data_IF_745879885218
#
_entry.id   IF_745879885218
#
_cell.length_a   1.000
_cell.length_b   1.000
_cell.length_c   1.000
_cell.angle_alpha   90.00
_cell.angle_beta   90.00
_cell.angle_gamma   90.00
#
_symmetry.space_group_name_H-M   'P 1'
#
loop_
_entity.id
_entity.type
_entity.pdbx_description
1 polymer ?
#
# COMPACT_ATOMS: atom_id res chain seq x y z
N UNK A 1 1.36 33.04 -29.57
CA UNK A 1 0.26 31.93 -28.98
C UNK A 1 0.54 30.55 -29.02
N UNK A 2 1.20 29.55 -28.06
CA UNK A 2 2.30 28.68 -28.44
C UNK A 2 1.19 28.04 -27.39
N UNK A 3 0.31 26.65 -28.11
CA UNK A 3 -0.29 25.42 -28.03
C UNK A 3 0.89 24.80 -27.92
N UNK A 4 1.54 24.19 -27.00
CA UNK A 4 2.48 23.09 -26.38
C UNK A 4 2.47 22.61 -25.20
N UNK A 5 1.45 21.45 -24.75
CA UNK A 5 0.86 21.28 -23.55
C UNK A 5 -0.23 19.84 -23.51
N UNK A 6 0.11 19.14 -24.28
CA UNK A 6 -0.70 18.33 -24.84
C UNK A 6 -0.05 16.60 -25.32
N UNK A 7 1.55 16.91 -25.25
CA UNK A 7 2.02 15.72 -26.00
C UNK A 7 2.74 14.30 -24.96
N UNK A 8 2.90 14.71 -23.92
CA UNK A 8 3.04 14.17 -23.16
C UNK A 8 2.73 12.60 -22.28
N UNK A 9 1.04 12.78 -22.50
CA UNK A 9 0.73 11.89 -22.29
C UNK A 9 0.51 10.59 -23.20
N UNK A 10 1.37 11.20 -24.73
CA UNK A 10 1.66 10.08 -26.03
C UNK A 10 3.02 9.68 -26.04
N UNK A 11 3.66 9.72 -24.79
CA UNK A 11 4.76 9.08 -24.99
C UNK A 11 5.19 8.06 -24.89
N UNK A 12 6.18 7.63 -25.51
CA UNK A 12 5.93 5.73 -25.47
C UNK A 12 6.49 4.92 -24.28
N UNK A 13 7.13 5.87 -23.56
CA UNK A 13 7.61 5.48 -22.20
C UNK A 13 6.65 5.72 -21.13
N UNK A 14 5.48 6.07 -21.37
CA UNK A 14 4.34 6.22 -20.10
C UNK A 14 3.60 5.33 -20.66
N UNK A 15 3.26 4.55 -21.64
CA UNK A 15 2.53 3.56 -22.25
C UNK A 15 3.55 2.64 -21.98
N UNK A 16 4.57 2.20 -22.04
CA UNK A 16 5.33 0.88 -21.34
C UNK A 16 5.30 0.80 -19.97
N UNK A 17 5.48 2.00 -18.82
CA UNK A 17 5.78 2.02 -17.84
C UNK A 17 4.13 1.49 -17.36
N UNK A 18 2.60 2.11 -17.96
CA UNK A 18 1.74 2.09 -17.66
C UNK A 18 1.45 0.59 -17.72
N UNK A 19 2.10 -0.27 -19.32
CA UNK A 19 1.65 -1.90 -19.59
C UNK A 19 2.40 -2.55 -18.28
N UNK A 20 4.00 -2.00 -17.83
CA UNK A 20 4.55 -2.76 -17.34
C UNK A 20 4.06 -3.13 -15.85
N UNK A 21 3.36 -1.96 -15.06
CA UNK A 21 2.64 -2.72 -14.12
C UNK A 21 1.38 -2.84 -14.15
N UNK A 22 0.46 -2.59 -15.13
CA UNK A 22 -0.27 -3.74 -15.20
C UNK A 22 -0.35 -5.16 -15.69
N UNK A 23 1.02 -5.53 -16.24
CA UNK A 23 2.02 -6.53 -16.74
C UNK A 23 2.17 -7.13 -15.01
N UNK A 24 2.68 -6.16 -14.33
CA UNK A 24 2.70 -7.36 -13.30
C UNK A 24 1.67 -7.25 -12.21
N UNK A 25 1.02 -6.62 -12.31
CA UNK A 25 -0.78 -6.78 -10.93
C UNK A 25 -0.89 -7.82 -12.00
N UNK A 26 -1.55 -8.24 -13.61
CA UNK A 26 -1.77 -9.30 -13.91
C UNK A 26 -1.00 -10.58 -13.11
N UNK A 27 0.26 -10.86 -13.66
CA UNK A 27 1.28 -11.75 -12.96
C UNK A 27 0.61 -11.83 -11.39
N UNK A 28 0.38 -10.92 -10.96
CA UNK A 28 0.77 -11.49 -9.65
C UNK A 28 -1.22 -11.55 -9.24
N UNK A 29 -1.81 -11.66 -10.12
CA UNK A 29 -3.34 -12.12 -10.30
C UNK A 29 -2.91 -13.71 -10.73
N UNK A 30 -2.36 -13.56 -11.81
CA UNK A 30 -2.52 -14.78 -12.55
C UNK A 30 -1.64 -16.08 -11.73
N UNK A 31 -0.92 -15.80 -10.78
CA UNK A 31 -0.20 -16.36 -9.80
C UNK A 31 -1.15 -16.83 -8.58
N UNK A 32 -2.18 -16.46 -8.57
CA UNK A 32 -3.06 -16.74 -7.18
C UNK A 32 -4.17 -17.71 -8.03
N UNK A 33 -4.52 -17.48 -9.32
CA UNK A 33 -5.49 -18.42 -9.88
C UNK A 33 -4.63 -19.77 -9.86
N UNK A 34 -3.50 -20.18 -10.35
CA UNK A 34 -3.25 -21.16 -10.84
C UNK A 34 -3.09 -22.04 -9.07
N UNK A 35 -2.69 -21.57 -7.84
CA UNK A 35 -3.02 -22.11 -7.06
C UNK A 35 -4.30 -22.09 -6.12
N UNK A 36 -5.05 -23.50 -6.56
CA UNK A 36 -6.87 -23.84 -6.80
C UNK A 36 -6.86 -23.69 -4.92
N UNK A 37 -5.94 -22.97 -3.92
CA UNK A 37 -6.74 -22.84 -2.98
C UNK A 37 -7.26 -21.55 -2.41
N UNK A 38 -8.38 -21.61 -2.17
CA UNK A 38 -9.02 -20.06 -2.43
C UNK A 38 -8.54 -19.87 -0.82
N UNK A 39 -7.77 -18.66 -0.88
CA UNK A 39 -7.60 -18.04 0.37
C UNK A 39 -8.36 -17.88 1.07
N UNK A 40 -8.36 -18.08 2.34
CA UNK A 40 -9.64 -17.83 3.35
C UNK A 40 -9.43 -16.43 3.59
N UNK A 41 -10.76 -15.62 3.62
CA UNK A 41 -10.98 -14.23 4.43
C UNK A 41 -9.85 -14.12 5.52
N UNK A 42 -9.97 -14.73 6.20
CA UNK A 42 -9.15 -14.65 7.33
C UNK A 42 -7.46 -14.23 7.11
N UNK A 43 -6.81 -14.66 6.59
CA UNK A 43 -5.53 -14.60 5.84
C UNK A 43 -5.39 -13.66 4.81
N UNK A 44 -6.38 -13.54 4.11
CA UNK A 44 -6.81 -11.96 3.49
C UNK A 44 -6.47 -11.22 4.48
N UNK A 45 -7.19 -10.68 5.53
CA UNK A 45 -7.96 -9.74 6.51
C UNK A 45 -6.22 -9.38 7.37
N UNK A 46 -5.64 -10.52 7.73
CA UNK A 46 -4.55 -10.83 8.54
C UNK A 46 -3.46 -10.36 7.66
N UNK A 47 -3.10 -10.35 6.61
CA UNK A 47 -2.02 -10.17 5.65
C UNK A 47 -2.65 -8.94 5.29
N UNK A 48 -3.59 -8.34 5.04
CA UNK A 48 -3.65 -6.76 5.08
C UNK A 48 -3.26 -5.99 6.01
N UNK A 49 -3.86 -6.54 7.44
CA UNK A 49 -3.37 -5.77 8.36
C UNK A 49 -2.17 -5.77 8.88
N UNK A 50 -0.99 -6.52 8.45
CA UNK A 50 0.66 -6.71 8.65
C UNK A 50 1.03 -6.00 7.92
N UNK A 51 0.71 -5.68 6.18
CA UNK A 51 0.88 -4.71 5.65
C UNK A 51 0.93 -2.94 6.23
N UNK A 52 -0.49 -2.92 6.37
CA UNK A 52 -1.03 -1.76 7.09
C UNK A 52 -0.03 -1.40 7.92
N UNK A 53 -0.17 -2.16 9.06
CA UNK A 53 0.95 -1.88 10.33
C UNK A 53 2.36 -2.09 9.94
N UNK A 54 2.68 -2.43 9.21
CA UNK A 54 4.35 -2.30 8.25
C UNK A 54 4.49 -0.99 7.97
N UNK A 55 3.99 -0.36 7.27
CA UNK A 55 4.02 0.65 6.12
C UNK A 55 3.81 1.45 6.80
N UNK A 56 2.51 1.81 7.91
CA UNK A 56 2.69 3.06 9.20
C UNK A 56 3.92 2.74 9.90
N UNK A 57 4.89 1.76 10.03
CA UNK A 57 5.52 1.55 10.72
C UNK A 57 6.97 2.25 9.77
N UNK A 58 6.83 2.34 8.95
CA UNK A 58 7.91 2.43 7.73
C UNK A 58 7.99 4.16 7.69
N UNK A 59 6.60 4.71 7.81
CA UNK A 59 6.08 5.98 7.53
C UNK A 59 6.74 6.63 8.84
N UNK A 60 6.42 6.50 9.93
CA UNK A 60 7.01 7.17 11.15
C UNK A 60 8.62 6.95 11.60
N UNK A 61 9.18 6.37 10.79
CA UNK A 61 11.01 5.99 10.85
C UNK A 61 11.14 7.07 9.62
N UNK A 62 10.55 7.38 8.48
CA UNK A 62 11.74 8.07 7.78
C UNK A 62 10.55 9.28 7.22
N UNK A 63 9.44 9.62 7.95
CA UNK A 63 8.87 11.04 7.79
C UNK A 63 10.14 12.16 8.25
N UNK A 64 10.38 11.87 9.21
CA UNK A 64 11.20 13.26 9.86
C UNK A 64 12.64 13.11 9.00
N UNK A 65 12.83 12.35 7.87
CA UNK A 65 14.17 12.48 7.49
C UNK A 65 13.51 13.33 5.90
N UNK A 66 12.27 13.24 5.56
CA UNK A 66 12.06 13.79 4.28
C UNK A 66 12.56 15.45 4.56
N UNK A 67 12.24 16.19 3.37
CA UNK A 67 12.58 17.57 3.51
C UNK A 67 11.39 18.44 3.36
N UNK A 68 10.44 18.04 2.42
CA UNK A 68 9.37 18.27 1.99
C UNK A 68 8.49 18.64 2.91
N UNK A 69 7.87 20.08 3.31
CA UNK A 69 7.07 19.99 4.81
C UNK A 69 5.40 19.17 3.72
N UNK A 70 5.19 19.59 2.60
CA UNK A 70 3.92 18.68 1.84
C UNK A 70 4.09 17.35 2.13
N UNK A 71 5.13 17.16 1.77
CA UNK A 71 5.51 15.54 1.34
C UNK A 71 5.49 14.81 3.03
N UNK A 72 6.18 15.49 4.12
CA UNK A 72 6.04 14.93 5.44
C UNK A 72 4.24 15.21 5.95
N UNK A 73 3.43 16.36 5.52
CA UNK A 73 2.10 16.49 6.26
C UNK A 73 1.71 15.51 5.52
N UNK A 74 1.46 14.94 4.52
CA UNK A 74 0.66 13.66 3.45
C UNK A 74 1.39 12.26 4.29
N UNK A 75 2.29 12.23 4.86
CA UNK A 75 3.06 11.35 5.46
C UNK A 75 2.74 10.76 7.09
N UNK A 76 2.49 12.28 7.82
CA UNK A 76 1.26 12.00 8.59
C UNK A 76 -0.07 11.60 8.46
N UNK A 77 -0.58 12.24 7.61
CA UNK A 77 -1.95 12.10 7.30
C UNK A 77 -2.13 10.48 7.40
N UNK A 78 -1.17 9.93 5.95
CA UNK A 78 -1.31 8.42 6.11
C UNK A 78 -0.68 7.79 6.74
N UNK A 79 -0.33 7.43 7.70
CA UNK A 79 0.24 7.22 9.21
C UNK A 79 -0.98 7.26 9.83
N UNK A 80 -1.78 8.13 9.80
CA UNK A 80 -2.91 8.39 10.76
C UNK A 80 -4.10 7.53 9.79
N UNK A 81 -4.60 7.43 9.08
CA UNK A 81 -4.65 6.30 8.20
C UNK A 81 -4.98 4.85 8.80
N UNK A 82 -3.49 4.43 8.06
CA UNK A 82 -3.06 3.60 8.36
C UNK A 82 -3.26 3.15 9.60
N UNK A 83 -2.68 3.74 10.97
CA UNK A 83 -2.76 3.18 12.53
C UNK A 83 -4.30 3.27 12.96
N UNK A 84 -5.41 3.96 12.37
CA UNK A 84 -6.55 3.79 12.66
C UNK A 84 -7.26 2.41 11.66
N UNK A 85 -6.79 2.35 10.74
CA UNK A 85 -7.39 0.93 9.98
C UNK A 85 -6.74 -0.32 11.00
N UNK A 86 -5.47 0.10 11.10
CA UNK A 86 -5.01 -1.16 11.75
C UNK A 86 -5.15 -1.67 12.93
N UNK A 87 -5.85 -0.54 14.05
CA UNK A 87 -6.82 -0.63 15.31
C UNK A 87 -7.90 -1.50 15.00
N UNK A 88 -8.53 -0.75 14.04
CA UNK A 88 -9.80 -1.45 14.17
C UNK A 88 -10.07 -2.93 13.23
N UNK A 89 -8.75 -3.14 12.25
CA UNK A 89 -8.97 -4.45 11.84
C UNK A 89 -7.95 -5.67 13.00
N UNK A 90 -7.23 -5.07 13.68
CA UNK A 90 -6.44 -5.83 15.29
C UNK A 90 -7.56 -6.15 15.83
N UNK A 91 -8.95 -5.14 16.07
CA UNK A 91 -9.91 -5.56 16.94
C UNK A 91 -10.49 -6.49 16.27
N UNK A 92 -11.30 -6.29 15.15
CA UNK A 92 -11.88 -7.54 14.37
C UNK A 92 -11.62 -8.93 14.48
N UNK A 93 -10.32 -8.63 13.83
CA UNK A 93 -9.49 -10.03 13.98
C UNK A 93 -9.46 -10.85 15.18
N UNK A 94 -8.98 -9.85 16.21
CA UNK A 94 -9.51 -10.56 17.93
C UNK A 94 -10.42 -10.82 18.07
N UNK A 95 -11.63 -10.80 17.67
CA UNK A 95 -13.16 -11.20 17.89
C UNK A 95 -13.46 -12.53 16.77
N UNK A 96 -13.34 -11.99 15.39
CA UNK A 96 -13.67 -12.89 15.02
C UNK A 96 -12.95 -14.06 14.24
N UNK A 97 -11.57 -14.32 14.28
CA UNK A 97 -10.61 -15.28 13.91
C UNK A 97 -9.72 -16.13 14.49
N UNK A 98 -10.41 -15.96 16.24
CA UNK A 98 -9.62 -16.56 17.34
C UNK A 98 -9.08 -18.00 16.96
N UNK A 99 -9.17 -18.15 16.25
CA UNK A 99 -8.86 -20.03 15.70
C UNK A 99 -7.81 -20.38 14.51
N UNK A 100 -7.14 -19.29 13.86
CA UNK A 100 -5.96 -19.41 12.74
C UNK A 100 -4.69 -20.36 13.45
N UNK A 101 -4.39 -21.21 12.64
CA UNK A 101 -3.16 -22.14 13.35
C UNK A 101 -1.91 -20.97 13.34
N UNK A 102 -1.21 -21.30 14.51
CA UNK A 102 0.17 -20.54 15.02
C UNK A 102 0.92 -20.43 13.40
N UNK A 103 0.86 -21.24 12.56
CA UNK A 103 1.76 -21.27 11.52
C UNK A 103 1.41 -20.60 10.04
N UNK A 104 -0.14 -20.41 10.06
CA UNK A 104 -0.47 -19.43 9.22
C UNK A 104 0.22 -17.97 9.86
N UNK A 105 -0.16 -17.90 10.84
CA UNK A 105 -0.02 -16.41 11.54
C UNK A 105 1.35 -16.17 11.53
N UNK A 106 2.52 -17.42 11.57
CA UNK A 106 3.79 -17.18 11.25
C UNK A 106 4.42 -16.55 10.13
N UNK A 107 3.82 -17.74 9.33
CA UNK A 107 4.00 -17.61 7.83
C UNK A 107 4.00 -15.82 7.36
N UNK A 108 2.39 -15.34 7.55
CA UNK A 108 1.91 -14.07 7.29
C UNK A 108 3.15 -13.06 7.74
N UNK A 109 3.44 -13.02 9.19
CA UNK A 109 3.86 -12.32 9.67
C UNK A 109 5.46 -12.47 9.13
N UNK A 110 6.32 -13.01 9.02
CA UNK A 110 7.43 -13.85 8.36
C UNK A 110 7.29 -12.81 7.14
N UNK A 111 6.51 -12.89 6.01
CA UNK A 111 6.47 -12.33 4.66
C UNK A 111 6.76 -10.95 5.25
N UNK A 112 5.76 -10.67 5.87
CA UNK A 112 5.50 -9.28 6.08
C UNK A 112 6.44 -8.36 6.66
N UNK A 113 7.48 -8.89 7.67
CA UNK A 113 8.66 -8.53 7.88
C UNK A 113 9.78 -8.75 6.66
N UNK A 114 9.47 -9.60 5.77
CA UNK A 114 10.67 -9.35 4.20
C UNK A 114 9.95 -7.81 3.70
N UNK A 115 8.74 -8.10 3.49
CA UNK A 115 8.35 -6.47 2.66
C UNK A 115 8.67 -5.25 3.64
N UNK A 116 8.40 -5.79 5.03
CA UNK A 116 9.17 -4.37 5.49
C UNK A 116 10.88 -3.93 5.62
N UNK A 117 11.34 -5.30 5.43
CA UNK A 117 12.99 -5.20 5.10
C UNK A 117 13.49 -4.09 3.94
N UNK A 118 12.91 -4.78 2.83
CA UNK A 118 12.87 -4.80 1.39
C UNK A 118 12.66 -3.05 1.57
N UNK A 119 11.78 -2.83 2.03
CA UNK A 119 11.42 -1.22 1.78
C UNK A 119 11.95 -0.15 2.51
N UNK A 120 12.40 -0.55 4.02
CA UNK A 120 13.43 -0.31 4.98
C UNK A 120 14.86 -0.06 3.66
N UNK A 121 15.19 -0.91 3.22
CA UNK A 121 16.57 -1.07 2.50
C UNK A 121 16.71 0.24 1.36
N UNK A 122 15.42 -0.26 0.71
CA UNK A 122 15.43 1.06 -0.42
C UNK A 122 15.54 2.26 -0.12
N UNK A 123 14.33 2.87 1.07
CA UNK A 123 14.41 4.29 1.70
C UNK A 123 15.83 4.76 2.23
N UNK A 124 16.48 3.97 3.14
CA UNK A 124 17.83 3.79 3.97
C UNK A 124 18.79 4.51 2.72
N UNK A 125 18.70 3.49 1.29
CA UNK A 125 19.68 3.77 0.15
C UNK A 125 19.59 5.09 -0.47
N UNK A 126 17.82 5.55 -0.62
CA UNK A 126 17.71 6.79 -1.04
C UNK A 126 17.97 8.18 -0.21
N UNK A 127 17.94 7.74 1.55
CA UNK A 127 18.37 8.77 2.51
C UNK A 127 19.66 9.09 2.28
N UNK A 128 20.54 7.73 1.97
CA UNK A 128 22.36 8.03 1.52
C UNK A 128 22.01 8.69 0.89
N UNK A 129 21.60 8.57 -0.86
CA UNK A 129 22.17 8.94 -2.00
C UNK A 129 21.27 10.77 -2.16
N UNK A 130 20.71 11.40 -0.96
CA UNK A 130 19.95 12.31 -1.30
C UNK A 130 18.42 13.18 -1.98
N UNK A 131 18.31 11.39 -2.42
CA UNK A 131 16.66 11.68 -2.89
C UNK A 131 15.64 10.80 -2.45
N UNK A 132 15.92 10.93 -1.40
CA UNK A 132 15.02 10.36 -0.20
C UNK A 132 13.29 10.60 -0.75
N UNK A 133 12.74 11.89 -0.46
CA UNK A 133 11.58 12.74 -0.99
C UNK A 133 11.02 11.82 -2.03
N UNK A 134 11.75 12.20 -3.38
CA UNK A 134 11.34 11.48 -4.18
C UNK A 134 10.89 9.37 -4.49
N UNK A 135 11.71 9.18 -3.72
CA UNK A 135 11.45 7.35 -3.61
C UNK A 135 10.35 7.35 -2.68
N UNK A 136 10.41 8.10 -1.32
CA UNK A 136 9.88 8.12 -0.61
C UNK A 136 8.22 8.22 -0.96
N UNK A 137 7.87 9.28 -1.63
CA UNK A 137 6.98 9.33 -2.14
C UNK A 137 6.23 8.49 -3.41
N UNK A 138 6.88 8.28 -4.28
CA UNK A 138 7.10 6.89 -5.09
C UNK A 138 6.52 5.77 -4.48
N UNK A 139 7.27 5.22 -3.53
CA UNK A 139 7.27 4.14 -2.28
C UNK A 139 5.67 3.50 -1.76
N UNK A 140 5.64 5.07 -1.08
CA UNK A 140 4.29 5.54 -0.29
C UNK A 140 2.91 5.63 -1.27
N UNK A 141 3.18 5.70 -2.71
CA UNK A 141 2.08 5.78 -3.63
C UNK A 141 1.76 4.55 -4.28
N UNK A 142 3.28 3.56 -4.04
CA UNK A 142 3.10 2.09 -4.39
C UNK A 142 2.11 1.57 -3.23
N UNK A 143 2.53 1.73 -2.16
CA UNK A 143 2.17 1.10 -0.93
C UNK A 143 0.35 1.41 -0.70
N UNK A 144 -0.09 2.42 -0.79
CA UNK A 144 -1.21 2.55 -1.12
C UNK A 144 -1.80 2.00 -1.99
N UNK A 145 -1.34 1.95 -2.96
CA UNK A 145 -2.29 1.27 -4.64
C UNK A 145 -2.31 -0.26 -3.96
N UNK A 146 -1.13 -0.98 -3.33
CA UNK A 146 -1.40 -2.05 -2.98
C UNK A 146 -2.10 -2.27 -1.96
N UNK A 147 -2.29 -1.67 -0.84
CA UNK A 147 -3.38 -1.87 -0.04
C UNK A 147 -4.67 -1.79 -0.27
N UNK A 148 -5.01 -0.61 -1.15
CA UNK A 148 -6.04 -0.53 -1.59
C UNK A 148 -6.99 -1.15 -2.53
N UNK A 149 -5.99 -2.09 -3.30
CA UNK A 149 -6.48 -2.99 -4.07
C UNK A 149 -6.95 -4.28 -3.07
N UNK A 150 -5.89 -4.46 -2.07
CA UNK A 150 -6.92 -5.61 -1.37
C UNK A 150 -7.90 -5.11 -0.58
N UNK A 151 -7.88 -4.24 -0.21
CA UNK A 151 -9.26 -3.69 0.48
C UNK A 151 -9.93 -3.42 -0.52
N UNK A 152 -10.46 -3.42 -1.62
CA UNK A 152 -11.22 -3.71 -2.61
C UNK A 152 -11.46 -4.70 -2.55
N UNK A 153 -10.80 -5.85 -2.89
CA UNK A 153 -10.75 -7.43 -3.03
C UNK A 153 -11.60 -7.77 -1.57
N UNK A 154 -11.40 -7.56 -0.90
CA UNK A 154 -11.97 -7.84 0.25
C UNK A 154 -13.36 -7.06 0.43
N UNK A 155 -13.34 -6.32 0.07
CA UNK A 155 -14.88 -5.34 0.17
C UNK A 155 -16.10 -5.97 -0.77
N UNK A 156 -15.41 -6.17 -1.92
CA UNK A 156 -16.00 -7.10 -3.00
C UNK A 156 -16.49 -8.57 -3.09
N UNK A 157 -15.93 -9.64 -1.84
CA UNK A 157 -16.12 -10.93 -1.29
C UNK A 157 -16.64 -10.84 -0.03
N UNK A 158 -15.97 -10.25 0.73
CA UNK A 158 -17.09 -10.46 2.01
C UNK A 158 -18.29 -9.74 2.33
N UNK A 159 -19.27 -11.25 2.89
CA UNK A 159 -20.21 -10.90 3.76
C UNK A 159 -20.68 -9.94 4.74
N UNK A 160 -19.48 -9.51 5.27
CA UNK A 160 -19.41 -9.02 6.82
C UNK A 160 -19.41 -7.60 7.00
N UNK A 161 -20.63 -7.23 6.88
CA UNK A 161 -20.84 -5.73 6.76
C UNK A 161 -19.67 -4.77 7.73
N UNK A 162 -19.84 -4.95 8.91
CA UNK A 162 -18.78 -4.42 9.97
C UNK A 162 -17.16 -4.40 9.37
N UNK A 163 -16.38 -5.71 8.85
CA UNK A 163 -15.55 -5.35 8.18
C UNK A 163 -15.64 -4.44 6.45
N UNK A 164 -16.53 -5.09 5.81
CA UNK A 164 -16.93 -3.65 4.91
C UNK A 164 -16.98 -2.56 5.03
N UNK A 165 -17.67 -2.06 5.97
CA UNK A 165 -17.44 -0.39 6.80
C UNK A 165 -15.71 0.33 6.87
N UNK A 166 -15.15 -0.79 7.89
CA UNK A 166 -13.62 -0.60 8.26
C UNK A 166 -12.99 -0.39 6.70
N UNK A 167 -13.43 -1.57 6.46
CA UNK A 167 -12.41 -1.27 4.47
C UNK A 167 -12.59 0.20 3.74
N UNK A 168 -14.11 0.09 3.73
CA UNK A 168 -14.56 1.23 3.07
C UNK A 168 -14.01 2.86 3.43
N UNK A 169 -14.22 2.79 4.60
CA UNK A 169 -13.65 4.06 5.06
C UNK A 169 -12.27 4.13 5.01
N UNK A 170 -10.99 3.15 4.85
CA UNK A 170 -9.96 3.01 4.57
C UNK A 170 -9.55 3.46 3.14
N UNK A 171 -10.00 3.15 2.53
CA UNK A 171 -9.88 2.73 1.07
C UNK A 171 -10.38 3.83 0.44
N UNK A 172 -11.50 5.07 0.43
CA UNK A 172 -11.61 6.23 -0.02
C UNK A 172 -10.46 7.17 0.74
N UNK A 173 -10.41 7.21 2.03
CA UNK A 173 -9.19 7.89 2.81
C UNK A 173 -8.00 7.51 1.78
N UNK A 174 -7.43 5.99 2.12
CA UNK A 174 -6.12 6.18 0.86
C UNK A 174 -6.47 6.74 -0.69
N UNK A 175 -7.46 6.42 -1.29
CA UNK A 175 -7.93 7.07 -2.60
C UNK A 175 -7.34 8.78 -2.68
N UNK A 176 -7.74 9.64 -2.18
CA UNK A 176 -7.33 10.59 -1.56
C UNK A 176 -6.17 11.01 -1.72
N UNK A 177 -5.18 10.06 -0.91
CA UNK A 177 -3.96 10.30 -0.29
C UNK A 177 -2.58 9.44 -1.63
N UNK A 178 -3.39 9.28 -2.39
CA UNK A 178 -2.15 8.31 -3.89
C UNK A 178 -2.27 9.55 -4.49
N UNK A 179 -3.10 10.61 -4.71
CA UNK A 179 -2.77 11.03 -6.19
C UNK A 179 -1.40 12.19 -5.37
N UNK A 180 -1.82 12.46 -4.05
CA UNK A 180 -0.80 13.32 -3.59
C UNK A 180 0.60 12.85 -3.60
N UNK A 181 1.08 11.64 -3.59
CA UNK A 181 2.01 11.26 -2.97
C UNK A 181 2.82 10.62 -4.96
N UNK A 182 1.49 10.47 -5.81
CA UNK A 182 2.18 10.21 -6.98
C UNK A 182 2.54 11.62 -7.96
N UNK A 183 1.73 12.74 -7.61
CA UNK A 183 1.91 14.08 -8.74
C UNK A 183 3.51 14.60 -7.60
N UNK A 184 3.62 13.97 -6.40
CA UNK A 184 4.71 14.30 -5.97
C UNK A 184 6.14 13.84 -6.31
N UNK A 185 5.54 12.66 -6.87
CA UNK A 185 6.80 11.45 -7.33
C UNK A 185 7.50 12.37 -8.72
N UNK A 186 6.62 13.20 -9.45
CA UNK A 186 6.24 12.87 -10.96
C UNK A 186 6.79 14.60 -11.61
N UNK A 187 6.56 15.00 -10.44
CA UNK A 187 7.28 16.76 -10.79
C UNK A 187 8.58 16.72 -10.13
N UNK A 188 9.10 15.94 -9.33
CA UNK A 188 10.71 16.62 -8.76
C UNK A 188 11.63 15.11 -9.12
#
# INVERSE_FOLDING_TARGET
MSKGGLNFLNSIYVKIILGAVAALVLLALLGSLISGTRVDESTKVLSLNARIANTESVIKTYQTNVKSSDLRSNAASLASVLANTSRELTTYVSEKYKSKSKDAQKAIETKATTDKEELETELFSAKINGILDRIFAHKMAYEISVIATREEEIINSTGKAELKEILTTSYESLANLYDKFNDFSETK
#
